data_IF_988048719525
#
_entry.id   IF_988048719525
#
_cell.length_a   1.000
_cell.length_b   1.000
_cell.length_c   1.000
_cell.angle_alpha   90.00
_cell.angle_beta   90.00
_cell.angle_gamma   90.00
#
_symmetry.space_group_name_H-M   'P 1'
#
loop_
_entity.id
_entity.type
_entity.pdbx_description
1 polymer ?
#
# COMPACT_ATOMS: atom_id res chain seq x y z
N UNK A 1 -13.78 5.71 24.04
CA UNK A 1 -13.30 6.47 23.05
C UNK A 1 -14.35 7.20 22.63
N UNK A 2 -14.70 8.85 22.75
CA UNK A 2 -15.82 9.77 21.85
C UNK A 2 -15.39 10.55 21.03
N UNK A 3 -16.11 10.76 19.73
CA UNK A 3 -15.72 11.28 18.82
C UNK A 3 -16.99 12.73 18.63
N UNK A 4 -16.55 13.74 18.59
CA UNK A 4 -17.53 14.56 18.13
C UNK A 4 -17.25 15.74 16.83
N UNK A 5 -18.18 16.62 16.69
CA UNK A 5 -17.48 17.37 15.10
C UNK A 5 -17.25 18.43 15.82
N UNK A 6 -15.75 18.64 15.40
CA UNK A 6 -15.26 19.52 15.71
C UNK A 6 -15.27 20.87 15.94
N UNK A 7 -16.79 21.53 14.99
CA UNK A 7 -17.02 22.54 14.94
C UNK A 7 -18.57 22.88 15.99
N UNK A 8 -19.56 21.91 15.73
CA UNK A 8 -20.67 21.90 16.64
C UNK A 8 -20.30 21.23 17.86
N UNK A 9 -19.23 20.56 18.11
CA UNK A 9 -19.50 19.63 19.02
C UNK A 9 -20.65 18.74 19.57
N UNK A 10 -21.19 18.10 18.64
CA UNK A 10 -22.14 17.22 18.34
C UNK A 10 -21.30 15.77 18.45
N UNK A 11 -21.89 15.00 19.52
CA UNK A 11 -20.98 13.59 19.50
C UNK A 11 -22.03 13.10 18.08
N UNK A 12 -20.68 11.83 17.75
CA UNK A 12 -21.40 11.02 17.15
C UNK A 12 -21.05 9.63 17.85
N UNK A 13 -22.50 8.90 17.47
CA UNK A 13 -22.90 7.48 17.86
C UNK A 13 -21.78 6.06 17.51
N UNK A 14 -20.98 5.34 18.52
CA UNK A 14 -20.53 4.27 18.36
C UNK A 14 -21.16 2.80 17.56
N UNK A 15 -20.99 2.10 16.61
CA UNK A 15 -21.49 1.54 16.26
C UNK A 15 -22.86 2.07 15.02
N UNK A 16 -23.08 3.50 15.29
CA UNK A 16 -24.23 3.82 14.04
C UNK A 16 -23.12 5.04 13.11
N UNK A 17 -22.25 5.41 13.43
CA UNK A 17 -21.63 6.35 12.71
C UNK A 17 -20.32 6.03 12.69
N UNK A 18 -19.50 5.84 13.66
CA UNK A 18 -18.56 5.06 13.94
C UNK A 18 -18.22 3.78 14.38
N UNK A 19 -17.00 2.53 14.33
CA UNK A 19 -16.76 1.80 14.91
C UNK A 19 -15.02 1.81 15.20
N UNK A 20 -15.18 1.28 16.53
CA UNK A 20 -13.83 1.19 17.09
C UNK A 20 -13.58 -0.36 17.34
N UNK A 21 -11.96 -0.36 15.91
CA UNK A 21 -11.44 -1.59 16.28
C UNK A 21 -10.04 -1.61 17.00
N UNK A 22 -9.70 -2.58 17.99
CA UNK A 22 -8.84 -2.42 19.27
C UNK A 22 -8.16 -3.84 18.27
N UNK A 23 -7.10 -3.64 18.35
CA UNK A 23 -5.68 -4.62 18.11
C UNK A 23 -4.87 -4.60 18.65
N UNK A 24 -4.96 -5.32 20.13
CA UNK A 24 -3.31 -4.51 20.90
C UNK A 24 -3.22 -3.54 21.53
N UNK A 25 -2.54 -3.22 21.02
CA UNK A 25 -1.93 -1.76 21.53
C UNK A 25 -2.44 -0.65 20.41
N UNK A 26 -2.85 -1.09 18.93
CA UNK A 26 -3.46 -0.20 18.14
C UNK A 26 -5.00 -0.27 18.33
N UNK A 27 -5.60 1.38 18.38
CA UNK A 27 -7.08 1.62 18.05
C UNK A 27 -7.46 2.09 16.45
N UNK A 28 -8.02 1.20 16.18
CA UNK A 28 -8.60 1.85 14.76
C UNK A 28 -10.11 2.53 14.69
N UNK A 29 -10.27 3.92 14.22
CA UNK A 29 -11.63 4.47 14.30
C UNK A 29 -12.11 4.39 12.80
N UNK A 30 -13.04 3.71 12.49
CA UNK A 30 -13.47 3.69 11.01
C UNK A 30 -14.84 4.25 11.49
N UNK A 31 -15.36 5.54 10.06
CA UNK A 31 -16.05 6.00 9.94
C UNK A 31 -17.05 4.98 9.23
N UNK A 32 -18.45 4.35 9.70
CA UNK A 32 -19.49 3.92 8.92
C UNK A 32 -19.79 4.75 8.10
N UNK A 33 -20.43 4.53 6.88
CA UNK A 33 -20.83 4.97 5.78
C UNK A 33 -22.38 5.19 5.96
N UNK A 34 -23.10 4.65 6.47
CA UNK A 34 -24.40 4.97 6.81
C UNK A 34 -24.65 5.76 7.69
N UNK A 35 -23.61 6.16 8.71
CA UNK A 35 -23.74 7.33 9.95
C UNK A 35 -23.48 8.89 9.36
N UNK A 36 -24.06 9.30 10.30
CA UNK A 36 -23.77 11.05 10.05
C UNK A 36 -22.78 11.70 10.02
N UNK A 37 -21.88 11.35 9.80
CA UNK A 37 -20.13 11.86 9.63
C UNK A 37 -20.51 12.03 8.02
N UNK A 38 -20.33 13.19 7.99
CA UNK A 38 -19.92 13.87 6.43
C UNK A 38 -18.71 12.91 5.61
N UNK A 39 -18.58 12.76 4.72
CA UNK A 39 -17.01 12.46 4.12
C UNK A 39 -15.99 13.99 4.12
N UNK A 40 -14.92 13.91 4.56
CA UNK A 40 -13.96 15.08 4.92
C UNK A 40 -14.47 16.18 5.65
N UNK A 41 -15.13 15.63 6.85
CA UNK A 41 -15.67 16.37 7.80
C UNK A 41 -14.31 16.07 8.91
N UNK A 42 -13.97 17.26 9.41
CA UNK A 42 -12.89 16.92 10.69
C UNK A 42 -13.52 16.72 11.94
N UNK A 43 -13.14 16.20 13.02
CA UNK A 43 -13.47 15.61 13.97
C UNK A 43 -12.53 15.59 14.90
N UNK A 44 -13.09 15.81 16.22
CA UNK A 44 -12.67 15.62 17.58
C UNK A 44 -12.83 14.34 17.87
N UNK A 45 -11.38 13.35 18.68
CA UNK A 45 -11.64 12.21 19.21
C UNK A 45 -11.09 12.34 20.72
N UNK A 46 -11.97 12.07 21.75
CA UNK A 46 -11.62 12.26 22.96
C UNK A 46 -11.29 10.31 23.22
N UNK A 47 -10.07 10.32 23.88
CA UNK A 47 -9.76 8.58 24.40
C UNK A 47 -9.01 9.06 25.38
N UNK A 48 -9.28 7.89 26.50
CA UNK A 48 -9.02 7.32 27.56
C UNK A 48 -7.63 6.78 27.27
N UNK A 49 -6.36 6.82 27.16
CA UNK A 49 -5.14 5.99 27.73
C UNK A 49 -4.56 5.52 28.71
N UNK A 50 -4.41 3.94 29.22
CA UNK A 50 -3.60 3.97 29.97
C UNK A 50 -1.77 4.30 29.62
N UNK A 51 -1.60 5.07 30.42
CA UNK A 51 0.03 5.68 30.78
C UNK A 51 0.59 4.51 30.02
N UNK A 52 1.54 4.82 29.21
CA UNK A 52 2.45 3.37 29.35
C UNK A 52 3.07 3.46 30.11
N UNK A 53 3.61 1.65 30.90
CA UNK A 53 4.04 1.83 31.85
C UNK A 53 5.69 2.51 31.99
N UNK A 54 5.71 3.42 32.81
CA UNK A 54 7.53 3.90 33.12
C UNK A 54 8.48 2.21 32.82
N UNK A 55 9.34 2.14 31.32
CA UNK A 55 10.29 1.40 31.33
C UNK A 55 11.09 1.83 30.22
N UNK A 56 12.28 1.62 30.24
CA UNK A 56 12.64 1.80 29.50
C UNK A 56 13.37 0.39 28.44
N UNK A 57 13.06 0.06 27.07
CA UNK A 57 13.52 -0.52 26.84
C UNK A 57 14.67 -0.70 25.50
N UNK A 58 15.74 -1.91 25.55
CA UNK A 58 16.14 -2.29 24.52
C UNK A 58 16.22 -2.38 23.59
N UNK A 59 15.97 -2.08 22.30
CA UNK A 59 16.05 -3.00 20.70
C UNK A 59 17.24 -3.08 20.07
N UNK A 60 17.86 -4.45 20.04
CA UNK A 60 19.00 -4.69 19.36
C UNK A 60 18.16 -5.71 17.90
N UNK A 61 18.55 -4.94 16.12
CA UNK A 61 18.43 -5.48 15.18
C UNK A 61 19.34 -5.04 14.29
N UNK A 62 19.64 -6.17 13.31
CA UNK A 62 20.49 -6.53 12.26
C UNK A 62 20.12 -6.73 11.20
N UNK A 63 20.61 -6.54 10.27
CA UNK A 63 20.01 -7.22 8.82
C UNK A 63 21.55 -7.33 7.90
N UNK A 64 21.14 -8.15 7.27
CA UNK A 64 22.36 -8.70 6.00
C UNK A 64 21.99 -9.23 5.36
N UNK A 65 22.49 -8.84 4.05
CA UNK A 65 22.02 -9.59 2.87
C UNK A 65 23.10 -9.36 1.94
N UNK A 66 22.96 -10.62 1.25
CA UNK A 66 24.32 -10.73 -0.03
C UNK A 66 23.23 -11.16 -1.50
N UNK A 67 23.85 -10.06 -2.40
CA UNK A 67 23.19 -10.19 -3.45
C UNK A 67 24.92 -10.35 -4.72
N UNK A 68 24.27 -11.20 -5.68
CA UNK A 68 25.20 -11.70 -6.77
C UNK A 68 24.43 -11.43 -7.87
N UNK A 69 25.61 -10.27 -9.02
CA UNK A 69 24.59 -10.30 -10.16
C UNK A 69 25.98 -10.58 -11.05
N UNK A 70 25.25 -11.49 -12.56
CA UNK A 70 25.64 -12.22 -13.21
C UNK A 70 25.42 -11.83 -14.64
N UNK A 71 26.58 -11.24 -15.31
CA UNK A 71 25.59 -11.07 -17.29
C UNK A 71 25.54 -9.67 -17.18
N UNK A 72 26.25 -8.97 -16.40
CA UNK A 72 26.16 -7.39 -16.59
C UNK A 72 24.80 -7.02 -16.27
N UNK A 73 24.29 -7.47 -14.91
CA UNK A 73 23.33 -7.29 -14.55
C UNK A 73 22.19 -7.56 -14.80
N UNK A 74 22.43 -8.70 -16.07
CA UNK A 74 21.19 -9.83 -16.43
C UNK A 74 20.34 -10.60 -15.48
N UNK A 75 21.04 -10.93 -14.86
CA UNK A 75 20.66 -11.95 -13.57
C UNK A 75 21.01 -11.48 -11.93
N UNK A 76 20.18 -11.39 -11.00
CA UNK A 76 20.78 -11.26 -9.67
C UNK A 76 20.10 -12.50 -8.84
N UNK A 77 20.94 -12.78 -7.76
CA UNK A 77 20.12 -13.53 -7.17
C UNK A 77 20.29 -12.78 -5.75
N UNK A 78 19.83 -12.86 -4.41
CA UNK A 78 19.98 -12.27 -3.43
C UNK A 78 19.17 -13.07 -2.36
N UNK A 79 20.09 -12.92 -1.07
CA UNK A 79 19.46 -13.68 0.01
C UNK A 79 19.89 -12.98 1.51
N UNK A 80 18.95 -12.96 2.23
CA UNK A 80 19.10 -11.89 3.35
C UNK A 80 18.43 -12.49 4.86
N UNK A 81 18.95 -12.08 5.81
CA UNK A 81 18.33 -12.15 7.26
C UNK A 81 18.39 -10.55 7.79
N UNK A 82 17.72 -10.61 8.20
CA UNK A 82 17.11 -9.36 9.12
C UNK A 82 16.21 -9.99 10.95
N UNK A 83 17.02 -8.98 11.54
CA UNK A 83 16.45 -9.29 13.01
C UNK A 83 16.24 -8.54 14.14
N UNK A 84 15.14 -8.08 14.93
CA UNK A 84 15.27 -7.46 15.94
C UNK A 84 14.74 -7.92 16.98
N UNK A 85 15.59 -7.83 18.26
CA UNK A 85 15.57 -8.26 19.27
C UNK A 85 15.21 -6.86 20.41
N UNK A 86 13.86 -7.63 21.34
CA UNK A 86 13.81 -6.24 22.54
C UNK A 86 14.20 -7.08 23.75
N UNK A 87 14.74 -6.60 24.73
CA UNK A 87 14.66 -6.81 25.63
C UNK A 87 13.89 -5.33 26.62
N UNK A 88 12.49 -6.28 26.80
CA UNK A 88 11.91 -5.02 27.44
C UNK A 88 10.95 -5.77 28.99
N UNK A 89 10.79 -4.66 29.87
CA UNK A 89 9.49 -5.90 30.67
C UNK A 89 8.30 -5.97 30.08
N UNK A 90 8.20 -7.36 31.04
CA UNK A 90 6.93 -7.95 30.58
C UNK A 90 5.57 -7.45 30.12
N UNK A 91 5.23 -6.53 30.71
CA UNK A 91 4.25 -5.76 30.63
C UNK A 91 4.41 -4.16 28.93
N UNK A 92 5.56 -4.54 28.55
CA UNK A 92 5.76 -4.02 27.47
C UNK A 92 5.69 -5.02 25.99
N UNK A 93 4.91 -4.90 25.02
CA UNK A 93 4.51 -5.73 24.20
C UNK A 93 5.89 -5.39 23.23
N UNK A 94 7.13 -5.43 23.07
CA UNK A 94 8.43 -5.24 21.63
C UNK A 94 8.12 -6.63 21.22
N UNK A 95 7.98 -6.23 20.09
CA UNK A 95 7.70 -7.52 18.79
C UNK A 95 9.09 -7.50 18.44
N UNK A 96 9.78 -9.01 19.08
CA UNK A 96 10.97 -9.90 18.61
C UNK A 96 10.30 -9.97 16.93
N UNK A 97 11.68 -10.38 16.37
CA UNK A 97 11.20 -10.69 14.59
C UNK A 97 12.42 -11.37 14.23
N UNK A 98 12.26 -12.38 13.72
CA UNK A 98 13.18 -12.69 12.44
C UNK A 98 13.00 -13.23 11.34
N UNK A 99 13.14 -12.26 10.32
CA UNK A 99 12.55 -12.21 8.49
C UNK A 99 13.68 -12.88 7.78
N UNK A 100 13.60 -14.11 6.93
CA UNK A 100 14.31 -14.34 6.01
C UNK A 100 13.97 -14.15 4.64
N UNK A 101 14.72 -13.39 3.43
CA UNK A 101 14.31 -12.99 2.38
C UNK A 101 15.56 -14.01 1.35
N UNK A 102 14.79 -14.36 0.09
CA UNK A 102 15.87 -14.72 -1.10
C UNK A 102 14.88 -14.37 -2.41
N UNK A 103 15.89 -14.45 -3.04
CA UNK A 103 15.15 -14.30 -4.58
C UNK A 103 15.90 -13.79 -5.98
N UNK A 104 15.40 -14.06 -7.11
CA UNK A 104 16.27 -14.07 -8.44
C UNK A 104 15.62 -12.98 -8.96
N UNK A 105 16.31 -11.92 -10.04
CA UNK A 105 15.88 -11.06 -10.63
C UNK A 105 16.20 -11.53 -12.24
N UNK A 106 15.77 -11.36 -13.53
CA UNK A 106 15.93 -11.03 -14.67
C UNK A 106 15.39 -9.91 -14.83
N UNK A 107 16.83 -8.84 -15.54
CA UNK A 107 17.00 -7.49 -15.64
C UNK A 107 17.27 -7.26 -17.25
N UNK A 108 16.46 -7.00 -18.23
CA UNK A 108 17.21 -6.64 -19.76
C UNK A 108 16.44 -5.05 -19.41
N UNK A 109 16.83 -3.95 -20.10
CA UNK A 109 16.62 -2.96 -20.56
C UNK A 109 15.21 -2.15 -20.55
N UNK A 110 14.51 -3.12 -21.42
CA UNK A 110 12.80 -3.08 -21.33
C UNK A 110 12.21 -3.96 -20.85
N UNK A 111 12.15 -5.23 -19.57
CA UNK A 111 11.86 -6.23 -18.90
C UNK A 111 12.64 -6.40 -17.76
N UNK A 112 12.09 -6.59 -16.80
CA UNK A 112 12.27 -7.23 -15.49
C UNK A 112 11.55 -8.09 -15.01
N UNK A 113 11.72 -9.03 -14.57
CA UNK A 113 11.00 -9.91 -13.90
C UNK A 113 11.41 -10.30 -12.84
N UNK A 114 10.81 -11.35 -11.77
CA UNK A 114 11.36 -11.91 -10.04
C UNK A 114 10.52 -12.77 -9.95
N UNK A 115 11.03 -13.64 -8.70
CA UNK A 115 10.86 -14.47 -8.03
C UNK A 115 11.72 -13.75 -6.80
N UNK A 116 10.86 -13.71 -5.23
CA UNK A 116 11.01 -13.71 -4.21
C UNK A 116 10.17 -14.20 -3.27
N UNK A 117 10.88 -15.14 -1.86
CA UNK A 117 10.41 -15.40 -1.31
C UNK A 117 10.72 -14.92 0.01
N UNK A 118 10.08 -14.87 1.18
CA UNK A 118 9.97 -14.27 2.34
C UNK A 118 9.49 -15.28 3.76
N UNK A 119 9.75 -15.19 4.37
CA UNK A 119 9.75 -16.38 6.14
C UNK A 119 10.11 -15.17 6.95
N UNK A 120 8.68 -14.88 7.50
CA UNK A 120 8.64 -13.91 8.72
C UNK A 120 8.66 -14.62 10.02
N UNK A 121 9.21 -14.31 10.56
CA UNK A 121 8.55 -15.29 12.56
C UNK A 121 8.88 -14.11 13.26
N UNK A 122 7.30 -14.06 14.23
CA UNK A 122 7.56 -12.57 15.36
C UNK A 122 6.86 -13.51 16.33
N UNK A 123 6.84 -12.76 17.81
CA UNK A 123 5.89 -13.46 18.71
C UNK A 123 4.54 -12.85 18.57
N UNK A 124 3.76 -12.37 17.83
CA UNK A 124 3.00 -11.98 16.89
C UNK A 124 2.09 -12.52 15.88
N UNK A 125 2.89 -12.64 14.73
CA UNK A 125 2.29 -13.50 13.57
C UNK A 125 3.70 -14.13 12.88
N UNK A 126 3.53 -15.40 12.37
CA UNK A 126 4.16 -16.29 11.48
C UNK A 126 3.72 -16.28 10.78
N UNK A 127 4.47 -16.02 8.59
CA UNK A 127 3.93 -16.22 7.53
C UNK A 127 4.94 -16.06 6.85
N UNK A 128 4.76 -17.11 5.57
CA UNK A 128 5.71 -17.69 4.30
C UNK A 128 5.08 -16.59 3.28
N UNK A 129 5.80 -16.08 2.25
CA UNK A 129 5.14 -15.53 1.21
C UNK A 129 6.04 -15.70 0.28
N UNK A 130 5.60 -15.88 -1.06
CA UNK A 130 6.29 -16.47 -2.85
C UNK A 130 5.82 -15.17 -3.53
N UNK A 131 6.61 -14.44 -3.94
CA UNK A 131 5.75 -13.40 -4.79
C UNK A 131 6.80 -13.37 -6.02
N UNK A 132 5.77 -13.21 -7.43
CA UNK A 132 6.41 -13.22 -8.69
C UNK A 132 5.75 -11.81 -8.96
N UNK A 133 7.05 -11.28 -9.74
CA UNK A 133 6.78 -9.77 -10.21
C UNK A 133 7.98 -9.92 -11.49
N UNK A 134 6.50 -9.33 -12.90
CA UNK A 134 7.02 -8.69 -14.11
C UNK A 134 7.02 -6.94 -14.38
N UNK A 135 8.14 -6.69 -15.04
CA UNK A 135 7.53 -5.35 -15.33
C UNK A 135 8.33 -4.79 -16.84
N UNK A 136 7.24 -4.72 -17.77
CA UNK A 136 8.60 -4.09 -18.90
C UNK A 136 7.71 -2.26 -19.44
N UNK A 137 8.23 -1.60 -19.85
CA UNK A 137 8.57 -0.51 -20.07
C UNK A 137 9.11 -0.43 -21.70
N UNK A 138 8.10 -0.22 -22.53
CA UNK A 138 8.38 0.15 -23.86
C UNK A 138 8.44 1.78 -24.16
N UNK A 139 9.23 2.15 -24.82
CA UNK A 139 9.37 3.25 -25.58
C UNK A 139 8.66 3.39 -27.03
N UNK A 140 7.89 3.88 -27.18
CA UNK A 140 6.74 3.17 -28.45
C UNK A 140 7.24 4.27 -29.49
N UNK A 141 7.86 5.68 -28.93
CA UNK A 141 8.46 6.67 -29.91
C UNK A 141 9.27 7.00 -29.10
N UNK A 142 9.41 8.74 -29.62
CA UNK A 142 10.23 9.71 -28.92
C UNK A 142 9.51 10.35 -27.74
N UNK A 143 8.18 10.33 -28.15
CA UNK A 143 7.06 11.15 -27.34
C UNK A 143 5.98 10.33 -26.19
N UNK A 144 6.19 9.23 -26.72
CA UNK A 144 5.14 8.25 -25.99
C UNK A 144 5.77 6.90 -25.27
N UNK A 145 5.50 6.75 -24.09
CA UNK A 145 6.09 5.48 -23.28
C UNK A 145 4.68 4.86 -22.84
N UNK A 146 5.02 3.43 -22.87
CA UNK A 146 3.98 2.21 -21.73
C UNK A 146 4.90 1.42 -20.68
N UNK A 147 4.28 1.40 -19.56
CA UNK A 147 4.79 0.46 -18.47
C UNK A 147 3.45 -0.55 -18.27
N UNK A 148 4.20 -2.08 -18.12
CA UNK A 148 3.31 -2.61 -17.67
C UNK A 148 3.40 -3.50 -16.57
N UNK A 149 3.22 -3.87 -15.62
CA UNK A 149 3.61 -4.41 -13.71
C UNK A 149 2.46 -5.22 -13.40
N UNK A 150 2.86 -6.63 -13.82
CA UNK A 150 2.29 -7.96 -13.24
C UNK A 150 3.18 -8.18 -12.06
N UNK A 151 2.16 -8.79 -10.75
CA UNK A 151 2.72 -8.96 -9.71
C UNK A 151 1.71 -10.10 -8.83
N UNK A 152 2.11 -10.76 -8.67
CA UNK A 152 1.38 -12.18 -7.85
C UNK A 152 2.19 -12.30 -6.75
N UNK A 153 1.32 -12.75 -5.78
CA UNK A 153 1.75 -12.97 -4.12
C UNK A 153 0.98 -14.08 -3.50
N UNK A 154 1.62 -15.15 -3.36
CA UNK A 154 1.00 -15.91 -2.26
C UNK A 154 1.43 -15.52 -0.75
N UNK A 155 0.51 -15.67 0.28
CA UNK A 155 0.91 -15.61 1.78
C UNK A 155 0.10 -16.80 2.14
N UNK A 156 0.97 -17.22 3.37
CA UNK A 156 0.61 -18.38 4.13
C UNK A 156 0.83 -17.94 5.47
N UNK A 157 -0.07 -17.51 6.22
CA UNK A 157 -0.57 -17.11 8.01
C UNK A 157 -0.10 -18.38 8.38
N UNK A 158 1.19 -18.92 8.96
CA UNK A 158 1.09 -19.88 9.63
C UNK A 158 -0.16 -20.20 11.20
N UNK A 159 0.67 -18.78 11.82
CA UNK A 159 -0.22 -19.10 12.97
C UNK A 159 -1.56 -19.15 13.29
N UNK A 160 -2.88 -19.00 11.95
CA UNK A 160 -4.11 -18.33 11.75
C UNK A 160 -4.66 -19.58 10.65
N UNK A 161 -3.39 -20.59 10.07
CA UNK A 161 -4.04 -21.53 9.37
C UNK A 161 -4.02 -20.88 8.02
N UNK A 162 -4.12 -19.59 8.37
CA UNK A 162 -4.85 -18.57 6.50
C UNK A 162 -4.00 -18.82 5.53
N UNK A 163 -4.48 -18.85 4.32
CA UNK A 163 -3.85 -18.78 2.99
C UNK A 163 -4.37 -17.29 2.19
N UNK A 164 -3.86 -16.69 1.86
CA UNK A 164 -4.08 -15.21 0.93
C UNK A 164 -3.45 -15.53 -0.26
N UNK A 165 -3.85 -15.00 -1.28
CA UNK A 165 -3.58 -14.86 -3.23
C UNK A 165 -3.83 -13.45 -3.58
N UNK A 166 -2.77 -12.62 -4.01
CA UNK A 166 -2.65 -11.30 -4.19
C UNK A 166 -2.77 -10.98 -5.85
N UNK A 167 -2.88 -10.46 -6.85
CA UNK A 167 -3.36 -9.97 -8.18
C UNK A 167 -2.75 -8.92 -8.17
N UNK A 168 -1.93 -8.27 -9.01
CA UNK A 168 -2.45 -6.70 -9.49
C UNK A 168 -1.55 -7.00 -10.59
N UNK A 169 -1.82 -5.97 -11.23
CA UNK A 169 -1.86 -5.66 -12.62
C UNK A 169 -1.63 -4.09 -12.82
N UNK A 170 -0.91 -3.54 -13.00
CA UNK A 170 -1.09 -1.94 -13.48
C UNK A 170 -0.36 -1.41 -14.85
N UNK A 171 -0.93 -0.05 -15.60
CA UNK A 171 -0.42 -0.01 -17.21
C UNK A 171 -0.47 1.20 -16.82
N UNK A 172 0.58 1.83 -17.13
CA UNK A 172 0.98 3.19 -17.48
C UNK A 172 1.61 3.50 -18.86
N UNK A 173 0.41 5.08 -19.07
CA UNK A 173 0.68 5.40 -20.77
C UNK A 173 1.36 6.48 -20.44
N UNK A 174 1.62 7.06 -21.05
CA UNK A 174 2.35 8.54 -21.24
C UNK A 174 2.67 9.02 -22.84
N UNK A 175 1.99 10.12 -23.11
CA UNK A 175 2.26 10.49 -24.42
C UNK A 175 2.45 11.97 -24.11
N UNK A 176 3.48 12.78 -24.67
CA UNK A 176 3.59 14.11 -25.05
C UNK A 176 3.51 14.75 -26.59
N UNK A 177 1.97 15.07 -26.69
CA UNK A 177 1.60 15.84 -28.05
C UNK A 177 2.59 16.96 -28.73
N UNK A 178 2.81 17.82 -27.82
CA UNK A 178 3.79 18.86 -27.79
C UNK A 178 4.59 19.19 -26.49
N UNK A 179 5.57 20.28 -27.01
CA UNK A 179 6.24 20.69 -25.95
C UNK A 179 5.45 20.86 -24.54
N UNK A 180 4.08 21.60 -24.66
CA UNK A 180 3.33 22.20 -23.65
C UNK A 180 2.00 20.48 -23.47
N UNK A 181 2.18 19.72 -24.10
CA UNK A 181 0.64 19.19 -23.99
C UNK A 181 1.27 17.80 -23.63
N UNK A 182 1.04 16.70 -22.61
CA UNK A 182 1.41 16.12 -22.30
C UNK A 182 -0.04 14.73 -21.80
N UNK A 183 -0.29 13.82 -21.86
CA UNK A 183 -1.70 12.95 -21.35
C UNK A 183 -0.97 11.98 -20.53
N UNK A 184 -1.33 11.63 -19.28
CA UNK A 184 -0.80 9.87 -18.92
C UNK A 184 -2.05 9.92 -18.38
N UNK A 185 -1.56 8.15 -18.41
CA UNK A 185 -3.15 7.50 -18.36
C UNK A 185 -2.20 6.15 -17.45
N UNK A 186 -3.02 6.29 -16.08
CA UNK A 186 -2.74 5.21 -15.37
C UNK A 186 -3.98 4.32 -14.66
N UNK A 187 -3.71 3.30 -14.78
CA UNK A 187 -4.74 1.94 -14.49
C UNK A 187 -4.60 0.88 -14.15
N UNK A 188 -5.10 -0.01 -13.44
CA UNK A 188 -4.90 -0.86 -12.74
C UNK A 188 -5.95 -1.79 -12.24
N UNK A 189 -5.53 -2.83 -12.01
CA UNK A 189 -6.55 -3.85 -11.07
C UNK A 189 -6.30 -4.87 -10.27
N UNK A 190 -6.58 -4.84 -8.84
CA UNK A 190 -5.93 -6.04 -8.18
C UNK A 190 -7.17 -6.81 -7.24
N UNK A 191 -6.73 -8.18 -7.42
CA UNK A 191 -7.45 -9.20 -6.79
C UNK A 191 -6.77 -9.62 -5.66
N UNK A 192 -7.37 -9.86 -4.16
CA UNK A 192 -7.37 -10.02 -3.26
C UNK A 192 -8.07 -11.49 -2.70
N UNK A 193 -7.73 -12.59 -2.82
CA UNK A 193 -8.47 -13.81 -2.79
C UNK A 193 -7.49 -14.53 -1.13
N UNK A 194 -8.58 -15.46 -0.54
CA UNK A 194 -8.17 -15.75 0.74
C UNK A 194 -9.15 -16.48 1.71
N UNK A 195 -9.11 -16.72 2.39
CA UNK A 195 -10.01 -16.95 3.78
C UNK A 195 -10.15 -15.83 4.46
N UNK A 196 -11.46 -15.58 4.35
CA UNK A 196 -11.89 -14.01 5.32
C UNK A 196 -11.33 -12.84 4.50
N UNK A 197 -10.76 -13.07 2.84
CA UNK A 197 -10.74 -11.69 2.28
C UNK A 197 -10.97 -12.05 1.16
N UNK A 198 -11.41 -11.60 0.29
CA UNK A 198 -12.24 -11.40 -1.23
C UNK A 198 -12.54 -9.68 -1.58
N UNK A 199 -11.15 -9.36 -2.01
CA UNK A 199 -11.16 -7.70 -2.20
C UNK A 199 -10.87 -7.93 -4.03
N UNK A 200 -11.47 -6.68 -4.76
CA UNK A 200 -11.51 -6.12 -6.41
C UNK A 200 -11.32 -5.15 -6.10
N UNK A 201 -10.26 -4.25 -6.95
CA UNK A 201 -10.18 -3.22 -7.11
C UNK A 201 -9.60 -2.79 -8.31
N UNK A 202 -10.49 -1.95 -8.86
CA UNK A 202 -9.94 -1.39 -10.03
C UNK A 202 -9.76 0.17 -9.90
N UNK A 203 -9.23 0.51 -10.45
CA UNK A 203 -8.16 2.50 -11.12
C UNK A 203 -8.25 2.65 -12.25
N UNK A 204 -8.68 3.56 -12.73
CA UNK A 204 -8.35 4.86 -13.68
C UNK A 204 -8.29 6.00 -13.42
N UNK A 205 -7.12 6.67 -14.23
CA UNK A 205 -6.76 8.02 -13.66
C UNK A 205 -6.10 8.48 -15.00
N UNK A 206 -6.97 9.01 -15.50
CA UNK A 206 -6.86 10.00 -17.15
C UNK A 206 -5.72 10.99 -16.22
N UNK A 207 -5.28 11.94 -16.65
CA UNK A 207 -4.66 13.44 -16.80
C UNK A 207 -4.03 13.64 -17.93
N UNK A 208 -4.32 15.19 -18.22
CA UNK A 208 -4.09 15.93 -18.93
C UNK A 208 -3.08 16.71 -18.07
N UNK A 209 -2.12 17.27 -18.86
CA UNK A 209 -0.89 18.12 -18.15
C UNK A 209 -0.70 18.99 -19.26
N UNK A 210 -0.88 20.79 -18.97
CA UNK A 210 -0.25 21.65 -20.03
C UNK A 210 0.53 22.62 -19.30
N UNK A 211 1.71 22.36 -19.75
CA UNK A 211 3.18 23.41 -19.21
C UNK A 211 3.22 25.02 -20.47
N UNK A 212 3.02 25.43 -19.57
CA UNK A 212 3.77 27.08 -19.96
C UNK A 212 4.60 27.94 -19.15
N UNK A 213 5.68 28.13 -20.22
CA UNK A 213 6.90 28.94 -19.15
C UNK A 213 6.81 27.86 -17.90
N UNK A 214 7.30 28.37 -16.75
CA UNK A 214 7.22 27.99 -15.33
C UNK A 214 5.92 27.74 -14.43
N UNK A 215 4.64 27.41 -15.39
CA UNK A 215 3.78 27.15 -14.61
C UNK A 215 2.75 25.73 -15.51
N UNK A 216 3.06 25.02 -14.65
CA UNK A 216 2.20 23.45 -15.29
C UNK A 216 0.69 23.48 -14.57
N UNK A 217 -0.37 23.70 -15.57
CA UNK A 217 -1.74 23.02 -15.47
C UNK A 217 -1.86 21.83 -15.35
N UNK A 218 -2.30 20.83 -14.80
CA UNK A 218 -2.94 19.47 -14.41
C UNK A 218 -4.49 19.05 -14.21
N UNK A 219 -5.49 18.84 -15.46
CA UNK A 219 -6.57 18.60 -15.16
C UNK A 219 -6.88 16.93 -15.01
N UNK A 220 -7.19 16.37 -14.12
CA UNK A 220 -7.45 15.11 -13.81
C UNK A 220 -8.63 14.07 -13.42
N UNK A 221 -8.57 12.90 -13.40
CA UNK A 221 -9.76 12.32 -13.24
C UNK A 221 -9.33 11.03 -12.05
N UNK A 222 -9.95 10.48 -11.09
CA UNK A 222 -9.92 9.19 -10.27
C UNK A 222 -10.93 9.02 -10.18
N UNK A 223 -10.74 7.75 -11.10
CA UNK A 223 -11.95 6.28 -10.68
C UNK A 223 -11.32 5.54 -9.89
N UNK A 224 -11.78 5.16 -8.71
CA UNK A 224 -11.75 3.64 -8.18
C UNK A 224 -13.13 3.17 -7.96
N UNK A 225 -12.88 1.54 -8.17
CA UNK A 225 -13.84 0.97 -8.32
C UNK A 225 -13.34 -0.51 -7.24
N UNK A 226 -14.04 -0.45 -5.96
CA UNK A 226 -13.95 -1.90 -5.30
C UNK A 226 -14.90 -2.69 -4.74
N UNK A 227 -14.66 -4.18 -4.81
CA UNK A 227 -15.48 -5.10 -4.56
C UNK A 227 -14.61 -5.34 -3.24
N UNK A 228 -15.80 -5.96 -1.85
CA UNK A 228 -15.54 -6.56 -0.75
C UNK A 228 -15.80 -7.61 -0.54
N UNK A 229 -15.56 -8.33 -0.03
CA UNK A 229 -16.02 -10.16 0.57
C UNK A 229 -17.70 -10.11 0.79
N UNK A 230 -18.01 -8.81 1.70
CA UNK A 230 -19.61 -8.77 1.75
C UNK A 230 -19.96 -8.31 0.70
N UNK A 231 -19.94 -7.97 -0.31
CA UNK A 231 -20.36 -7.46 -2.05
C UNK A 231 -20.92 -6.29 -2.03
N UNK A 232 -20.21 -5.28 -0.63
CA UNK A 232 -19.85 -3.81 -0.56
C UNK A 232 -19.18 -3.37 -1.64
N UNK A 233 -19.88 -2.94 -2.85
CA UNK A 233 -19.56 -1.80 -3.82
C UNK A 233 -18.94 -0.39 -2.92
N UNK A 234 -17.97 -0.22 -3.67
CA UNK A 234 -17.56 1.14 -3.59
C UNK A 234 -17.11 1.70 -4.70
N UNK A 235 -17.75 2.83 -5.17
CA UNK A 235 -17.39 3.48 -6.16
C UNK A 235 -16.46 5.08 -5.84
N UNK A 236 -15.76 5.40 -6.19
CA UNK A 236 -15.07 7.26 -5.97
C UNK A 236 -14.68 7.34 -7.07
N UNK A 237 -15.38 8.78 -7.16
CA UNK A 237 -14.88 9.25 -8.17
C UNK A 237 -14.71 11.20 -7.72
N UNK A 238 -13.18 11.47 -8.74
CA UNK A 238 -12.43 12.53 -7.77
C UNK A 238 -12.64 13.32 -9.68
N UNK A 239 -12.83 14.57 -9.86
CA UNK A 239 -11.68 15.03 -10.78
C UNK A 239 -11.18 16.21 -10.00
N UNK A 240 -9.99 16.81 -10.71
CA UNK A 240 -9.34 17.70 -10.23
C UNK A 240 -8.40 19.03 -11.04
N UNK A 241 -8.08 20.03 -10.47
CA UNK A 241 -7.34 20.96 -11.31
C UNK A 241 -5.90 20.78 -10.75
N UNK A 242 -5.46 20.94 -11.41
CA UNK A 242 -3.91 21.74 -10.12
C UNK A 242 -3.48 22.72 -10.78
N UNK A 243 -2.51 23.79 -10.20
CA UNK A 243 -1.90 25.03 -10.78
C UNK A 243 -0.54 24.66 -9.91
N UNK A 244 0.65 24.53 -10.51
CA UNK A 244 1.97 24.73 -9.99
C UNK A 244 2.85 25.71 -10.88
N UNK A 245 3.23 26.35 -10.21
CA UNK A 245 4.22 27.64 -10.29
C UNK A 245 5.44 27.30 -9.88
N UNK A 246 7.01 27.37 -10.44
CA UNK A 246 7.79 27.33 -10.17
C UNK A 246 8.37 28.75 -10.56
N UNK A 247 8.84 28.97 -9.14
CA UNK A 247 9.45 30.41 -8.85
C UNK A 247 10.91 30.32 -9.51
#
# INVERSE_FOLDING_TARGET
IQIRHATTSQPYTEGIDYSVLQNGVRTEIRRLITGNIPSGTTVLVDYEAEPLPEGGYNNYGDAFQVRVELWNNLWAAYAGISFAMADAPADLRVQDFTRYTAGIEYNKKWFRAGADAEHYDSTDSQYASLGLYQSANFNLDNASSLGVNLSEQWLNHVDAGRQEQNYRLTVQYHRRFTYHLAVNLDTGASLRVGEGVDQQMAIFRPSLQYRYGRTTVSAGYDFAYELNQNSEERLRHKLYVTVRRRF
#
